data_IF_016824814270
#
_entry.id   IF_016824814270
#
_cell.length_a   1.000
_cell.length_b   1.000
_cell.length_c   1.000
_cell.angle_alpha   90.00
_cell.angle_beta   90.00
_cell.angle_gamma   90.00
#
_symmetry.space_group_name_H-M   'P 1'
#
loop_
_entity.id
_entity.type
_entity.pdbx_description
1 polymer ?
#
# COMPACT_ATOMS: atom_id res chain seq x y z
N UNK A 1 -17.37 -9.36 -10.67
CA UNK A 1 -16.16 -9.02 -9.54
C UNK A 1 -16.89 -8.42 -8.05
N UNK A 2 -16.98 -8.98 -7.39
CA UNK A 2 -16.76 -8.23 -5.68
C UNK A 2 -15.86 -7.48 -5.71
N UNK A 3 -16.27 -6.32 -5.03
CA UNK A 3 -15.29 -5.21 -4.20
C UNK A 3 -14.75 -5.95 -2.94
N UNK A 4 -13.25 -4.94 -2.73
CA UNK A 4 -12.59 -5.85 -1.78
C UNK A 4 -11.81 -3.96 -1.13
N UNK A 5 -12.15 -3.95 -0.09
CA UNK A 5 -11.09 -3.30 0.98
C UNK A 5 -10.14 -3.33 1.33
N UNK A 6 -8.85 -3.20 1.31
CA UNK A 6 -7.95 -3.75 1.53
C UNK A 6 -6.88 -2.81 2.45
N UNK A 7 -6.52 -3.37 3.89
CA UNK A 7 -5.22 -2.16 4.46
C UNK A 7 -3.91 -2.71 4.55
N UNK A 8 -3.15 -2.17 3.68
CA UNK A 8 -2.07 -2.54 3.51
C UNK A 8 -0.84 -1.61 4.25
N UNK A 9 0.08 -2.69 4.81
CA UNK A 9 1.09 -1.68 6.34
C UNK A 9 2.67 -2.32 5.32
N UNK A 10 3.31 -1.19 5.73
CA UNK A 10 4.50 -1.19 5.12
C UNK A 10 5.24 -1.21 6.22
N UNK A 11 6.68 -1.69 6.26
CA UNK A 11 6.88 -1.80 7.79
C UNK A 11 8.17 -1.63 7.76
N UNK A 12 8.95 -0.79 8.19
CA UNK A 12 10.52 -0.24 7.88
C UNK A 12 11.15 -0.28 6.59
N UNK A 13 9.64 0.46 5.95
CA UNK A 13 10.18 0.74 4.43
C UNK A 13 11.59 1.96 4.31
N UNK A 14 12.09 1.74 3.70
CA UNK A 14 13.17 2.54 2.86
C UNK A 14 13.05 3.71 2.05
N UNK A 15 12.64 5.02 2.23
CA UNK A 15 12.37 6.12 1.27
C UNK A 15 13.67 6.76 1.34
N UNK A 16 13.44 7.49 -0.16
CA UNK A 16 14.06 8.69 -0.18
C UNK A 16 12.94 9.59 0.05
N UNK A 17 13.57 10.81 0.65
CA UNK A 17 13.28 12.16 1.12
C UNK A 17 14.26 13.31 1.46
N UNK A 18 14.35 14.13 0.22
CA UNK A 18 15.26 15.08 -0.13
C UNK A 18 16.45 14.54 0.23
N UNK A 19 16.79 13.65 -0.77
CA UNK A 19 17.99 13.13 -0.91
C UNK A 19 18.40 12.69 0.26
N UNK A 20 17.63 12.20 1.10
CA UNK A 20 17.86 11.16 2.44
C UNK A 20 17.14 10.09 2.47
N UNK A 21 18.19 8.92 2.89
CA UNK A 21 17.19 7.67 3.06
C UNK A 21 16.73 7.52 4.47
N UNK A 22 15.72 7.34 4.61
CA UNK A 22 14.35 7.50 5.95
C UNK A 22 13.39 5.73 5.94
N UNK A 23 13.55 5.27 7.21
CA UNK A 23 12.98 3.96 7.35
C UNK A 23 11.74 4.49 8.03
N UNK A 24 10.37 4.47 7.25
CA UNK A 24 9.26 4.69 8.15
C UNK A 24 8.73 3.51 7.62
N UNK A 25 7.41 3.66 8.97
CA UNK A 25 6.42 2.50 8.56
C UNK A 25 4.95 3.60 7.79
N UNK A 26 4.13 2.90 7.57
CA UNK A 26 2.56 3.22 7.21
C UNK A 26 1.62 2.61 6.71
N UNK A 27 0.38 3.09 6.63
CA UNK A 27 -0.69 2.39 6.26
C UNK A 27 -1.28 3.17 5.27
N UNK A 28 -1.52 2.33 4.08
CA UNK A 28 -2.81 2.87 3.37
C UNK A 28 -3.80 1.96 3.00
N UNK A 29 -5.25 2.45 3.02
CA UNK A 29 -6.09 1.46 2.22
C UNK A 29 -6.39 1.67 1.02
N UNK A 30 -6.49 0.37 -0.04
CA UNK A 30 -6.63 0.24 -1.35
C UNK A 30 -8.51 -0.44 -1.52
N UNK A 31 -8.93 0.36 -2.52
CA UNK A 31 -10.20 -0.19 -2.93
C UNK A 31 -9.99 -1.04 -4.60
N UNK A 32 -10.60 -2.04 -4.37
CA UNK A 32 -10.24 -3.30 -5.37
C UNK A 32 -11.57 -3.90 -6.07
N UNK A 33 -11.98 -4.28 -7.42
CA UNK A 33 -12.71 -5.00 -7.69
C UNK A 33 -12.03 -6.27 -8.37
N UNK A 34 -12.02 -7.40 -7.64
CA UNK A 34 -11.41 -8.43 -8.32
C UNK A 34 -12.17 -10.17 -8.05
N UNK A 35 -11.88 -10.90 -8.87
CA UNK A 35 -12.61 -12.11 -8.72
C UNK A 35 -12.43 -12.64 -7.17
N UNK A 36 -11.62 -12.78 -6.83
CA UNK A 36 -11.25 -13.26 -5.39
C UNK A 36 -10.50 -12.49 -4.55
N UNK A 37 -10.36 -12.97 -3.14
CA UNK A 37 -9.35 -12.52 -1.95
C UNK A 37 -8.19 -12.47 -2.56
N UNK A 38 -7.31 -13.61 -3.04
CA UNK A 38 -6.33 -13.55 -3.70
C UNK A 38 -5.55 -12.71 -4.40
N UNK A 39 -6.72 -12.50 -5.76
CA UNK A 39 -6.29 -11.48 -6.82
C UNK A 39 -6.13 -10.00 -6.01
N UNK A 40 -7.51 -9.76 -4.98
CA UNK A 40 -7.39 -8.35 -4.25
C UNK A 40 -6.12 -8.03 -3.96
N UNK A 41 -5.52 -9.30 -2.73
CA UNK A 41 -4.33 -8.67 -2.13
C UNK A 41 -3.16 -8.26 -2.83
N UNK A 42 -3.09 -9.35 -3.93
CA UNK A 42 -2.10 -8.79 -5.40
C UNK A 42 -2.18 -7.68 -5.71
N UNK A 43 -2.93 -7.21 -6.25
CA UNK A 43 -3.81 -6.27 -6.79
C UNK A 43 -3.58 -4.95 -5.60
N UNK A 44 -3.78 -4.91 -4.55
CA UNK A 44 -3.79 -4.07 -3.39
C UNK A 44 -2.13 -3.71 -3.15
N UNK A 45 -1.22 -4.91 -3.33
CA UNK A 45 0.24 -4.50 -2.92
C UNK A 45 1.17 -3.92 -4.64
N UNK A 46 0.36 -4.08 -5.38
CA UNK A 46 0.82 -3.55 -6.65
C UNK A 46 0.33 -2.50 -7.11
N UNK A 47 -0.90 -1.65 -6.60
CA UNK A 47 -1.50 -0.43 -6.49
C UNK A 47 -0.29 0.04 -5.17
N UNK A 48 -0.41 0.37 -4.40
CA UNK A 48 0.36 0.63 -3.41
C UNK A 48 2.18 0.43 -3.54
N UNK A 49 2.36 -0.39 -4.20
CA UNK A 49 4.03 -0.47 -5.06
C UNK A 49 4.17 0.80 -5.71
N UNK A 50 3.21 0.63 -6.58
CA UNK A 50 3.23 2.00 -8.14
C UNK A 50 3.45 2.96 -7.53
N UNK A 51 2.44 3.41 -6.56
CA UNK A 51 2.40 4.60 -6.16
C UNK A 51 3.33 5.15 -5.40
N UNK A 52 4.08 4.56 -4.51
CA UNK A 52 5.56 4.58 -4.02
C UNK A 52 6.75 5.05 -4.96
N UNK A 53 6.50 4.42 -6.56
CA UNK A 53 7.48 4.63 -7.25
C UNK A 53 7.06 5.61 -8.35
N UNK A 54 5.72 5.82 -8.68
CA UNK A 54 4.98 6.92 -9.13
C UNK A 54 5.97 8.71 -8.31
N UNK A 55 5.33 8.10 -6.99
CA UNK A 55 6.22 9.60 -6.20
C UNK A 55 7.65 9.55 -5.88
N UNK A 56 8.71 8.69 -6.66
CA UNK A 56 9.95 8.49 -6.55
C UNK A 56 10.40 8.43 -4.58
N UNK A 57 9.71 8.04 -4.41
CA UNK A 57 9.69 7.85 -2.43
C UNK A 57 10.54 6.17 -2.79
N UNK A 58 10.32 5.14 -3.30
CA UNK A 58 11.77 4.25 -3.31
C UNK A 58 11.91 4.09 -4.76
N UNK A 59 13.21 3.43 -5.01
CA UNK A 59 13.93 3.25 -5.76
C UNK A 59 13.41 1.74 -7.37
N UNK A 60 13.33 0.54 -6.60
CA UNK A 60 13.07 -0.41 -6.78
C UNK A 60 11.44 -0.64 -6.29
N UNK A 61 11.20 -1.82 -7.27
CA UNK A 61 10.12 -2.47 -7.06
C UNK A 61 9.28 -3.43 -5.59
N UNK A 62 10.68 -3.90 -5.77
CA UNK A 62 11.43 -5.03 -4.57
C UNK A 62 11.56 -4.74 -3.36
N UNK A 63 11.83 -3.45 -3.04
CA UNK A 63 13.04 -3.24 -1.77
C UNK A 63 11.11 -2.34 -0.78
N UNK A 64 10.21 -2.48 -1.10
CA UNK A 64 8.98 -2.20 0.03
C UNK A 64 8.39 -3.41 0.57
N UNK A 65 8.94 -3.67 1.90
CA UNK A 65 8.43 -4.77 2.86
C UNK A 65 6.94 -4.43 2.95
N UNK A 66 5.84 -4.61 1.99
CA UNK A 66 4.71 -4.50 2.20
C UNK A 66 3.27 -5.70 2.57
N UNK A 67 2.88 -5.90 3.35
CA UNK A 67 2.14 -6.70 3.72
C UNK A 67 0.64 -6.19 3.39
N UNK A 68 -0.40 -7.01 3.21
CA UNK A 68 -1.91 -6.92 3.52
C UNK A 68 -2.17 -7.61 4.93
N UNK A 69 -2.78 -6.04 5.58
CA UNK A 69 -2.96 -6.37 7.29
C UNK A 69 -4.44 -6.66 7.51
N UNK A 70 -5.00 -6.05 6.73
CA UNK A 70 -6.69 -6.51 6.61
C UNK A 70 -6.97 -6.46 5.11
N UNK A 71 -8.29 -7.44 5.11
CA UNK A 71 -8.80 -7.51 3.35
C UNK A 71 -10.35 -8.13 3.67
N UNK A 72 -11.18 -6.84 3.40
CA UNK A 72 -12.68 -7.42 3.44
C UNK A 72 -13.31 -7.16 2.35
N UNK A 73 -14.55 -8.06 2.07
CA UNK A 73 -15.11 -7.94 0.48
C UNK A 73 -16.49 -7.04 0.97
N UNK A 74 -16.51 -6.37 0.05
CA UNK A 74 -17.63 -5.35 0.07
C UNK A 74 -18.03 -5.23 -1.39
N UNK A 75 -19.23 -4.42 -1.33
CA UNK A 75 -19.77 -4.20 -2.05
C UNK A 75 -19.26 -3.58 -4.18
N UNK A 76 -19.59 -3.97 -4.87
CA UNK A 76 -18.76 -4.25 -6.40
C UNK A 76 -18.34 -2.41 -6.54
N UNK A 77 -17.38 -1.82 -6.34
CA UNK A 77 -16.81 -1.11 -6.62
C UNK A 77 -17.40 -0.20 -7.83
N UNK A 78 -17.60 1.67 -7.95
CA UNK A 78 -17.22 2.22 -8.76
C UNK A 78 -15.97 3.17 -9.09
N UNK A 79 -15.22 3.08 -8.38
CA UNK A 79 -13.80 3.52 -8.04
C UNK A 79 -12.68 2.94 -7.26
N UNK A 80 -11.90 2.67 -7.69
CA UNK A 80 -10.98 1.78 -7.23
C UNK A 80 -9.41 2.16 -7.21
N UNK A 81 -8.57 1.90 -6.63
CA UNK A 81 -7.40 2.41 -5.84
C UNK A 81 -7.15 2.50 -4.76
N UNK A 82 -6.34 4.23 -4.62
CA UNK A 82 -5.99 4.51 -3.16
C UNK A 82 -6.92 5.15 -2.66
N UNK A 83 -7.61 4.78 -1.61
CA UNK A 83 -8.94 5.60 -0.67
C UNK A 83 -8.33 6.23 0.54
N UNK A 84 -7.76 7.63 -0.35
CA UNK A 84 -6.58 8.52 0.77
C UNK A 84 -5.65 8.59 0.31
N UNK A 85 -5.00 9.40 1.75
CA UNK A 85 -3.52 9.66 1.69
C UNK A 85 -2.74 8.29 2.42
N UNK A 86 -1.43 8.22 2.11
CA UNK A 86 -0.82 7.63 3.25
C UNK A 86 -0.76 8.03 4.66
N UNK A 87 -0.72 7.16 5.43
CA UNK A 87 -0.84 7.64 6.50
C UNK A 87 0.79 6.87 7.60
N UNK A 88 1.27 8.02 7.66
CA UNK A 88 3.06 8.08 7.86
C UNK A 88 3.17 7.46 9.54
N UNK A 89 3.86 6.38 10.13
CA UNK A 89 4.78 6.71 11.24
C UNK A 89 6.02 6.43 11.59
N UNK A 90 6.25 7.55 11.93
CA UNK A 90 8.01 7.10 12.14
C UNK A 90 8.18 6.12 13.36
N UNK A 91 9.22 5.35 13.72
CA UNK A 91 9.22 3.96 14.36
C UNK A 91 9.90 4.64 15.32
N UNK A 92 9.40 4.17 16.56
CA UNK A 92 9.57 4.38 17.68
C UNK A 92 11.34 4.81 17.90
N UNK A 93 12.16 5.49 18.38
CA UNK A 93 13.39 5.72 18.39
C UNK A 93 13.55 5.37 20.48
N UNK A 94 14.21 4.48 20.72
CA UNK A 94 15.09 4.66 22.16
C UNK A 94 16.13 5.09 22.30
#
# INVERSE_FOLDING_TARGET
MPGYKATVLGENVEFIIDDETQHLDFISTVLINADNEASAQESALAIVREELLSQSLIEEWDEAPLIVEEIKQVDVLANTGLAGDFIWTFPEED
#
